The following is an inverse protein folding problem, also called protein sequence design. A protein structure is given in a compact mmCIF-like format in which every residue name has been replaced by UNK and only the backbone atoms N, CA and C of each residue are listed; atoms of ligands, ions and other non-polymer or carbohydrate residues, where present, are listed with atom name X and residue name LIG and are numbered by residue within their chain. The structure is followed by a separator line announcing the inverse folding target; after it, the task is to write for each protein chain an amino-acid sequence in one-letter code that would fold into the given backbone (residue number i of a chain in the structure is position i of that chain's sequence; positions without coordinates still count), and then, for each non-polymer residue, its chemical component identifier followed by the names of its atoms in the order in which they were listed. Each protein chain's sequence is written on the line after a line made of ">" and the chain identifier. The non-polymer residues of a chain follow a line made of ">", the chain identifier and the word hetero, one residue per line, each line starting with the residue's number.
data_IF_118836211697
#
_entry.id   IF_118836211697
#
_cell.length_a   1.000
_cell.length_b   1.000
_cell.length_c   1.000
_cell.angle_alpha   90.00
_cell.angle_beta   90.00
_cell.angle_gamma   90.00
#
_symmetry.space_group_name_H-M   'P 1'
#
loop_
_entity.id
_entity.type
_entity.pdbx_description
1 polymer ?
#
# COMPACT_ATOMS: atom_id res chain seq x y z
N UNK A 1 13.32 -41.22 -16.57
CA UNK A 1 13.27 -39.92 -16.52
C UNK A 1 12.15 -39.80 -14.77
N UNK A 2 12.65 -39.50 -13.89
CA UNK A 2 12.00 -39.73 -12.02
C UNK A 2 10.96 -38.48 -12.31
N UNK A 3 9.76 -38.65 -11.63
CA UNK A 3 8.49 -37.93 -11.46
C UNK A 3 9.35 -36.25 -11.11
N UNK A 4 10.15 -36.46 -10.05
CA UNK A 4 10.61 -35.00 -9.68
C UNK A 4 11.44 -34.21 -10.64
N UNK A 5 12.49 -35.25 -11.66
CA UNK A 5 13.13 -34.65 -12.71
C UNK A 5 12.41 -33.75 -13.96
N UNK A 6 10.69 -34.51 -14.36
CA UNK A 6 9.94 -34.27 -14.78
C UNK A 6 9.24 -32.72 -14.02
N UNK A 7 8.85 -32.34 -12.92
CA UNK A 7 8.77 -31.47 -12.45
C UNK A 7 9.60 -30.60 -12.30
N UNK A 8 11.06 -30.69 -12.23
CA UNK A 8 11.84 -29.70 -12.21
C UNK A 8 12.11 -29.42 -13.78
N UNK A 9 12.42 -29.93 -14.71
CA UNK A 9 12.35 -29.70 -15.99
C UNK A 9 11.11 -28.54 -16.22
N UNK A 10 9.92 -29.20 -15.85
CA UNK A 10 8.72 -28.22 -16.20
C UNK A 10 8.83 -26.59 -15.35
N UNK A 11 9.39 -26.63 -13.99
CA UNK A 11 10.05 -25.26 -13.54
C UNK A 11 10.92 -24.50 -14.09
N UNK A 12 11.96 -25.06 -14.71
CA UNK A 12 12.65 -24.38 -15.70
C UNK A 12 12.34 -23.78 -16.67
N UNK A 13 10.89 -24.60 -17.32
CA UNK A 13 10.68 -23.86 -18.57
C UNK A 13 9.65 -22.67 -18.05
N UNK A 14 8.78 -22.76 -16.82
CA UNK A 14 8.08 -21.90 -16.52
C UNK A 14 8.70 -20.51 -15.98
N UNK A 15 10.21 -20.92 -14.74
CA UNK A 15 11.09 -19.64 -14.85
C UNK A 15 11.69 -18.35 -15.65
N UNK A 16 11.65 -19.96 -17.15
CA UNK A 16 12.64 -18.77 -18.23
C UNK A 16 11.50 -18.04 -18.65
N UNK A 17 10.80 -18.63 -18.97
CA UNK A 17 9.11 -17.62 -19.22
C UNK A 17 8.72 -16.21 -18.02
N UNK A 18 8.73 -16.91 -16.96
CA UNK A 18 8.14 -15.64 -16.16
C UNK A 18 9.82 -14.68 -16.02
N UNK A 19 10.97 -14.73 -16.65
CA UNK A 19 12.05 -13.99 -16.87
C UNK A 19 11.89 -13.03 -18.03
N UNK A 20 11.25 -13.44 -19.08
CA UNK A 20 10.92 -12.86 -19.96
C UNK A 20 9.88 -11.53 -20.09
N UNK A 21 10.05 -10.27 -20.67
CA UNK A 21 9.96 -8.83 -20.29
C UNK A 21 8.55 -8.97 -20.51
N UNK A 22 8.16 -9.12 -21.45
CA UNK A 22 6.58 -8.69 -21.90
C UNK A 22 6.07 -9.87 -20.74
N UNK A 23 6.25 -10.96 -20.10
CA UNK A 23 5.62 -11.89 -19.11
C UNK A 23 5.70 -10.98 -17.22
N UNK A 24 7.02 -10.01 -17.50
CA UNK A 24 7.24 -9.59 -16.49
C UNK A 24 6.04 -8.49 -16.22
N UNK A 25 5.52 -7.39 -17.30
CA UNK A 25 4.89 -6.57 -17.49
C UNK A 25 3.52 -6.87 -17.44
N UNK A 26 3.08 -8.16 -18.05
CA UNK A 26 1.80 -8.49 -17.73
C UNK A 26 1.22 -9.13 -16.49
N UNK A 27 2.27 -9.80 -15.92
CA UNK A 27 2.14 -10.45 -13.98
C UNK A 27 2.15 -9.04 -13.40
N UNK A 28 2.97 -8.28 -13.70
CA UNK A 28 2.64 -6.68 -13.05
C UNK A 28 1.17 -5.99 -12.87
N UNK A 29 1.31 -6.27 -14.17
CA UNK A 29 0.06 -5.20 -14.64
C UNK A 29 -1.19 -5.86 -13.98
N UNK A 30 -1.80 -7.10 -14.17
CA UNK A 30 -2.54 -7.98 -14.19
C UNK A 30 -2.61 -8.00 -12.25
N UNK A 31 -1.62 -7.88 -11.59
CA UNK A 31 -1.17 -7.65 -10.00
C UNK A 31 -2.26 -6.12 -9.63
N UNK A 32 -1.46 -5.33 -10.70
CA UNK A 32 -1.84 -4.02 -10.16
C UNK A 32 -3.70 -3.77 -10.31
N UNK A 33 -3.76 -4.34 -11.65
CA UNK A 33 -5.79 -4.21 -11.74
C UNK A 33 -6.32 -4.63 -10.34
N UNK A 34 -5.83 -5.75 -10.14
CA UNK A 34 -6.01 -7.15 -8.86
C UNK A 34 -6.14 -6.32 -7.96
N UNK A 35 -5.25 -5.70 -7.25
CA UNK A 35 -4.91 -4.96 -5.76
C UNK A 35 -5.31 -3.55 -5.85
N UNK A 36 -5.44 -2.76 -6.94
CA UNK A 36 -5.72 -1.08 -7.08
C UNK A 36 -7.30 -0.99 -6.64
N UNK A 37 -8.05 -1.76 -6.27
CA UNK A 37 -9.44 -1.75 -6.25
C UNK A 37 -10.30 -0.72 -7.23
N UNK A 38 -9.88 -0.88 -8.63
CA UNK A 38 -10.71 -0.67 -9.97
C UNK A 38 -11.85 -1.39 -10.07
N UNK A 39 -13.02 -0.79 -9.91
CA UNK A 39 -14.62 -1.02 -9.33
C UNK A 39 -14.87 -2.24 -10.59
N UNK A 40 -14.11 -1.99 -11.80
CA UNK A 40 -14.60 -3.18 -13.09
C UNK A 40 -14.42 -4.22 -12.55
N UNK A 41 -12.92 -4.67 -11.81
CA UNK A 41 -12.47 -5.84 -11.63
C UNK A 41 -13.87 -6.52 -10.79
N UNK A 42 -14.20 -6.34 -9.72
CA UNK A 42 -15.41 -6.74 -8.98
C UNK A 42 -17.06 -6.45 -9.34
N UNK A 43 -16.90 -5.45 -10.47
CA UNK A 43 -18.65 -5.61 -11.34
C UNK A 43 -18.36 -6.56 -11.92
N UNK A 44 -17.50 -7.37 -13.05
CA UNK A 44 -18.23 -7.87 -13.56
C UNK A 44 -18.11 -9.71 -13.65
N UNK A 45 -18.68 -10.74 -12.92
CA UNK A 45 -18.67 -12.05 -12.54
C UNK A 45 -17.41 -12.94 -13.58
N UNK A 46 -17.13 -12.66 -14.63
CA UNK A 46 -15.98 -13.19 -15.05
C UNK A 46 -14.87 -12.35 -14.76
N UNK A 47 -14.74 -11.03 -14.68
CA UNK A 47 -13.20 -10.61 -14.22
C UNK A 47 -13.32 -11.07 -12.67
N UNK A 48 -14.25 -11.30 -11.81
CA UNK A 48 -14.36 -11.66 -10.18
C UNK A 48 -13.52 -13.26 -9.95
N UNK A 49 -14.36 -13.85 -11.11
CA UNK A 49 -13.97 -15.16 -11.24
C UNK A 49 -12.33 -15.26 -11.58
N UNK A 50 -12.14 -14.99 -12.46
CA UNK A 50 -10.02 -14.40 -13.36
C UNK A 50 -9.75 -13.53 -12.46
N UNK A 51 -9.76 -12.93 -11.19
CA UNK A 51 -8.69 -12.62 -9.87
C UNK A 51 -9.24 -13.50 -8.91
N UNK A 52 -10.30 -14.44 -8.67
CA UNK A 52 -10.04 -15.21 -7.74
C UNK A 52 -9.24 -16.43 -7.97
N UNK A 53 -8.99 -17.00 -9.66
CA UNK A 53 -8.46 -17.74 -10.26
C UNK A 53 -6.44 -17.60 -10.01
N UNK A 54 -6.22 -15.99 -10.60
CA UNK A 54 -5.47 -15.86 -10.06
C UNK A 54 -4.86 -15.91 -9.08
N UNK A 55 -5.41 -15.45 -7.93
CA UNK A 55 -5.17 -15.27 -6.17
C UNK A 55 -5.18 -16.64 -5.82
N UNK A 56 -5.76 -18.00 -6.28
CA UNK A 56 -5.41 -19.57 -5.80
C UNK A 56 -4.60 -19.66 -6.27
N UNK A 57 -4.28 -19.69 -7.71
CA UNK A 57 -3.65 -20.69 -8.41
C UNK A 57 -2.18 -19.84 -8.71
N UNK A 58 -2.07 -18.82 -9.02
CA UNK A 58 -0.25 -17.85 -8.97
C UNK A 58 0.66 -18.21 -7.78
N UNK A 59 0.02 -17.48 -7.00
CA UNK A 59 0.77 -17.86 -5.76
C UNK A 59 1.51 -18.95 -5.38
N UNK A 60 0.78 -20.79 -5.66
CA UNK A 60 1.35 -21.93 -5.54
C UNK A 60 2.60 -22.38 -6.47
N UNK A 61 2.18 -21.51 -7.84
CA UNK A 61 3.25 -21.62 -9.10
C UNK A 61 4.20 -20.64 -8.09
N UNK A 62 4.15 -19.68 -8.00
CA UNK A 62 5.43 -18.94 -7.79
C UNK A 62 6.23 -19.12 -6.22
N UNK A 63 5.37 -19.73 -5.35
CA UNK A 63 6.33 -20.10 -4.21
C UNK A 63 7.12 -21.38 -5.15
N UNK A 64 6.35 -22.61 -5.29
CA UNK A 64 7.34 -23.78 -5.81
C UNK A 64 8.73 -22.92 -6.63
N UNK A 65 8.37 -21.81 -7.44
CA UNK A 65 9.59 -21.94 -8.38
C UNK A 65 11.06 -21.13 -7.39
N UNK A 66 10.24 -20.15 -6.69
CA UNK A 66 11.41 -19.34 -5.67
C UNK A 66 11.89 -20.35 -4.45
N UNK A 67 11.16 -21.71 -4.41
CA UNK A 67 11.51 -22.70 -3.45
C UNK A 67 12.58 -23.52 -4.36
N UNK A 68 12.14 -23.43 -5.71
CA UNK A 68 13.72 -24.25 -6.66
C UNK A 68 14.74 -23.36 -6.86
N UNK A 69 14.55 -21.91 -7.10
CA UNK A 69 15.76 -21.40 -7.33
C UNK A 69 16.58 -20.75 -6.07
N UNK A 70 17.39 -21.61 -5.50
CA UNK A 70 18.69 -21.64 -4.45
C UNK A 70 18.87 -20.26 -4.00
N UNK A 71 18.97 -19.20 -4.93
CA UNK A 71 19.91 -17.92 -5.58
C UNK A 71 18.47 -16.77 -4.97
N UNK A 72 17.12 -17.33 -5.09
CA UNK A 72 16.26 -16.62 -4.95
C UNK A 72 15.72 -17.16 -3.50
N UNK A 73 15.77 -18.76 -3.25
CA UNK A 73 15.76 -19.10 -1.79
C UNK A 73 16.88 -18.40 -0.69
N UNK A 74 18.14 -18.15 -0.81
CA UNK A 74 19.28 -17.27 -0.47
C UNK A 74 19.01 -16.04 -0.52
N UNK A 75 17.77 -15.34 -1.11
CA UNK A 75 17.69 -13.92 -1.01
C UNK A 75 16.38 -14.03 -0.62
N UNK A 76 15.85 -14.42 0.01
CA UNK A 76 14.91 -14.24 1.49
C UNK A 76 15.43 -14.14 2.46
N UNK A 77 15.71 -13.21 2.79
CA UNK A 77 16.44 -13.11 4.41
C UNK A 77 15.10 -12.26 5.36
N UNK A 78 16.03 -11.28 6.10
CA UNK A 78 15.07 -10.69 6.87
C UNK A 78 14.55 -10.15 6.97
N UNK A 79 13.83 -9.20 6.23
CA UNK A 79 13.18 -8.32 5.50
C UNK A 79 11.96 -9.50 5.21
N UNK A 80 12.38 -10.07 4.49
CA UNK A 80 11.29 -11.48 4.31
C UNK A 80 10.39 -12.29 5.17
N UNK A 81 11.26 -12.28 6.47
CA UNK A 81 10.84 -12.99 7.60
C UNK A 81 9.45 -11.88 8.10
N UNK A 82 9.65 -10.77 7.99
CA UNK A 82 8.59 -9.87 8.64
C UNK A 82 7.20 -10.11 7.79
N UNK A 83 6.81 -9.92 6.61
CA UNK A 83 5.94 -10.38 5.61
C UNK A 83 5.81 -12.01 5.82
N UNK A 84 6.30 -12.79 6.14
CA UNK A 84 6.34 -14.28 6.52
C UNK A 84 5.23 -14.11 7.78
N UNK A 85 5.95 -13.47 8.49
CA UNK A 85 5.81 -13.59 9.95
C UNK A 85 3.98 -13.27 10.26
N UNK A 86 3.63 -12.21 9.01
CA UNK A 86 2.24 -11.60 8.99
C UNK A 86 1.12 -12.66 8.71
N UNK A 87 1.42 -13.31 7.66
CA UNK A 87 0.91 -14.31 7.03
C UNK A 87 0.78 -15.55 8.40
N UNK A 88 2.09 -15.94 8.88
CA UNK A 88 1.73 -17.00 9.99
C UNK A 88 0.84 -16.64 10.94
N UNK A 89 0.81 -15.02 11.40
CA UNK A 89 0.41 -14.76 12.62
C UNK A 89 -1.36 -14.14 11.84
N UNK A 90 -1.54 -13.85 11.01
CA UNK A 90 -2.70 -13.91 10.44
C UNK A 90 -3.43 -15.31 10.43
N UNK A 91 -2.78 -16.68 9.81
CA UNK A 91 -3.39 -17.43 10.24
C UNK A 91 -3.66 -18.49 11.18
N UNK A 92 -3.08 -18.31 12.02
CA UNK A 92 -2.75 -18.20 13.69
C UNK A 92 -4.08 -18.07 14.00
N UNK A 93 -4.28 -16.36 13.85
CA UNK A 93 -5.34 -15.46 14.24
C UNK A 93 -7.03 -16.11 14.20
N UNK A 94 -7.15 -17.44 12.80
CA UNK A 94 -8.17 -17.96 12.82
C UNK A 94 -8.90 -18.30 14.16
N UNK A 95 -7.74 -19.42 14.97
CA UNK A 95 -7.88 -19.83 15.86
C UNK A 95 -9.03 -18.80 16.55
N UNK A 96 -8.67 -17.67 17.47
CA UNK A 96 -9.00 -16.75 18.29
C UNK A 96 -10.16 -15.46 17.16
N UNK A 97 -10.48 -16.06 16.20
CA UNK A 97 -11.02 -14.86 15.40
C UNK A 97 -12.49 -14.64 15.74
N UNK A 98 -13.53 -13.72 15.54
CA UNK A 98 -14.62 -13.62 15.92
C UNK A 98 -15.49 -13.83 14.74
N UNK A 99 -14.57 -13.90 13.38
CA UNK A 99 -15.21 -14.09 12.03
C UNK A 99 -14.15 -15.13 11.40
N UNK A 100 -14.27 -16.67 11.61
CA UNK A 100 -13.02 -17.96 11.08
C UNK A 100 -13.58 -17.95 10.01
N UNK A 101 -14.46 -17.55 9.36
CA UNK A 101 -14.86 -17.82 7.77
C UNK A 101 -14.42 -16.63 6.63
N UNK A 102 -14.48 -15.59 7.03
CA UNK A 102 -13.96 -14.34 7.13
C UNK A 102 -12.61 -13.84 6.75
N UNK A 103 -11.88 -14.15 8.22
CA UNK A 103 -10.28 -14.34 8.60
C UNK A 103 -9.83 -15.39 7.49
N UNK A 104 -10.43 -16.98 7.71
CA UNK A 104 -9.70 -17.58 6.57
C UNK A 104 -9.77 -16.99 5.16
N UNK A 105 -10.52 -16.58 4.71
CA UNK A 105 -10.57 -16.10 3.42
C UNK A 105 -9.85 -14.90 2.87
N UNK A 106 -9.41 -13.96 4.12
CA UNK A 106 -8.78 -12.96 3.89
C UNK A 106 -7.00 -13.41 4.18
N UNK A 107 -7.32 -14.05 5.23
CA UNK A 107 -5.64 -14.65 5.71
C UNK A 107 -5.19 -15.23 4.24
N UNK A 108 -6.26 -16.11 3.30
CA UNK A 108 -5.30 -16.63 1.93
C UNK A 108 -5.37 -15.79 0.81
N UNK A 109 -6.26 -14.57 1.05
CA UNK A 109 -5.66 -13.42 0.09
C UNK A 109 -4.62 -12.37 0.50
N UNK A 110 -4.25 -12.42 1.56
CA UNK A 110 -3.04 -11.93 2.25
C UNK A 110 -1.83 -12.81 1.70
N UNK A 111 -1.59 -13.86 2.18
CA UNK A 111 -0.53 -15.17 1.20
C UNK A 111 -0.81 -14.71 0.37
N UNK A 112 -1.95 -14.63 -0.48
CA UNK A 112 -1.54 -14.51 -2.06
C UNK A 112 -1.02 -13.17 -2.54
N UNK A 113 -1.45 -12.58 -1.55
CA UNK A 113 -0.63 -10.88 -2.70
C UNK A 113 0.66 -11.00 -1.81
N UNK A 114 1.13 -11.48 -0.80
CA UNK A 114 2.52 -11.39 -0.27
C UNK A 114 3.51 -12.21 -1.09
N UNK A 115 2.79 -13.66 -1.53
CA UNK A 115 3.91 -14.36 -2.20
C UNK A 115 4.34 -13.71 -3.26
N UNK A 116 2.89 -12.99 -4.47
CA UNK A 116 3.10 -12.49 -5.69
C UNK A 116 3.81 -11.03 -5.66
N UNK A 117 3.68 -10.44 -4.39
CA UNK A 117 4.49 -9.46 -4.09
C UNK A 117 5.85 -9.39 -3.73
N UNK A 118 6.66 -10.67 -2.79
CA UNK A 118 7.56 -10.85 -2.55
C UNK A 118 8.49 -11.91 -4.30
N UNK A 119 7.62 -12.26 -4.67
CA UNK A 119 8.24 -12.92 -5.66
C UNK A 119 8.80 -11.94 -7.16
N UNK A 120 7.86 -10.95 -7.30
CA UNK A 120 8.08 -9.48 -8.13
C UNK A 120 9.18 -8.65 -7.57
N UNK A 121 9.46 -8.18 -6.03
CA UNK A 121 10.49 -7.60 -5.29
C UNK A 121 12.16 -8.36 -5.23
N UNK A 122 11.65 -9.56 -5.42
CA UNK A 122 13.30 -10.70 -5.51
C UNK A 122 13.66 -10.87 -7.16
N UNK A 123 12.67 -10.62 -8.07
CA UNK A 123 13.04 -10.75 -9.47
C UNK A 123 13.07 -10.06 -9.96
N UNK A 124 12.81 -8.75 -10.13
CA UNK A 124 12.57 -7.78 -10.44
C UNK A 124 13.83 -6.78 -10.38
N UNK A 125 14.27 -5.71 -11.26
CA UNK A 125 15.24 -4.82 -10.74
C UNK A 125 14.33 -3.48 -10.66
N UNK A 126 14.92 -2.36 -9.91
CA UNK A 126 14.36 -1.35 -9.33
C UNK A 126 13.98 -0.83 -10.62
N UNK A 127 14.84 -0.46 -11.19
CA UNK A 127 14.53 0.34 -12.65
C UNK A 127 12.97 -0.52 -13.79
N UNK A 128 13.23 -1.69 -13.60
CA UNK A 128 12.12 -2.19 -14.43
C UNK A 128 10.60 -2.04 -13.37
N UNK A 129 10.91 -2.10 -11.67
CA UNK A 129 9.81 -1.80 -11.02
C UNK A 129 9.04 0.10 -11.14
N UNK A 130 10.22 0.56 -11.40
CA UNK A 130 9.47 2.11 -11.42
C UNK A 130 8.92 2.51 -12.51
N UNK A 131 9.60 1.81 -13.54
CA UNK A 131 8.80 2.22 -14.95
C UNK A 131 8.39 1.05 -15.10
N UNK A 132 7.58 0.14 -15.21
CA UNK A 132 6.40 -0.45 -14.96
C UNK A 132 4.62 0.75 -14.02
N UNK A 133 5.45 1.01 -12.40
CA UNK A 133 4.50 1.77 -11.78
C UNK A 133 4.50 2.95 -12.59
N UNK A 134 5.37 3.78 -13.35
CA UNK A 134 5.02 4.99 -14.01
C UNK A 134 4.37 4.76 -15.28
N UNK A 135 4.20 4.04 -15.93
CA UNK A 135 3.48 3.75 -17.32
C UNK A 135 2.10 2.90 -16.72
N UNK A 136 2.17 2.30 -15.54
CA UNK A 136 0.31 2.11 -14.93
C UNK A 136 0.07 3.35 -14.47
N UNK A 137 0.69 4.53 -13.60
CA UNK A 137 0.12 5.38 -13.41
C UNK A 137 -0.47 6.26 -14.80
N UNK A 138 0.43 6.36 -15.96
CA UNK A 138 -0.15 6.89 -17.02
C UNK A 138 -1.44 6.71 -17.48
N UNK A 139 -1.12 5.21 -17.94
CA UNK A 139 -2.48 4.63 -18.18
C UNK A 139 -3.94 4.86 -17.40
N UNK A 140 -3.25 4.76 -15.80
CA UNK A 140 -5.03 5.26 -15.10
C UNK A 140 -5.64 6.96 -15.05
N UNK A 141 -4.40 7.87 -15.83
CA UNK A 141 -4.06 8.86 -16.11
C UNK A 141 -5.08 8.84 -17.23
N UNK A 142 -4.76 8.33 -18.50
CA UNK A 142 -5.55 8.49 -19.67
C UNK A 142 -7.06 7.57 -19.33
N UNK A 143 -7.13 7.32 -19.08
CA UNK A 143 -8.24 6.19 -18.67
C UNK A 143 -9.39 6.60 -18.03
N UNK A 144 -8.91 7.37 -17.07
CA UNK A 144 -10.05 8.07 -15.77
C UNK A 144 -9.81 9.52 -16.75
N UNK A 145 -9.56 10.58 -17.49
CA UNK A 145 -9.38 11.65 -17.86
C UNK A 145 -10.48 11.49 -19.46
N UNK A 146 -10.61 10.13 -20.38
CA UNK A 146 -10.87 9.40 -21.31
C UNK A 146 -12.78 9.61 -20.58
N UNK A 147 -12.53 8.33 -19.72
CA UNK A 147 -13.80 7.95 -18.84
C UNK A 147 -14.29 9.30 -18.62
N UNK A 148 -13.77 10.72 -18.03
CA UNK A 148 -14.49 12.22 -17.24
C UNK A 148 -14.88 12.66 -18.72
N UNK A 149 -14.35 12.84 -19.49
CA UNK A 149 -14.48 13.88 -20.91
C UNK A 149 -15.66 12.93 -21.32
N UNK A 150 -15.93 11.53 -21.46
CA UNK A 150 -17.36 11.40 -22.25
C UNK A 150 -18.22 11.14 -21.10
N UNK A 151 -18.17 11.46 -19.66
CA UNK A 151 -19.06 11.55 -18.70
C UNK A 151 -19.48 10.17 -18.31
N UNK A 152 -18.53 9.19 -18.50
CA UNK A 152 -19.19 7.86 -18.43
C UNK A 152 -20.00 7.83 -17.01
N UNK A 153 -21.00 7.01 -17.00
CA UNK A 153 -21.71 7.04 -15.98
C UNK A 153 -21.23 6.74 -14.43
N UNK A 154 -20.34 5.72 -14.43
CA UNK A 154 -19.50 5.47 -13.57
C UNK A 154 -18.42 6.36 -12.67
N UNK A 155 -18.00 7.31 -13.25
CA UNK A 155 -17.22 8.23 -13.02
C UNK A 155 -17.34 9.35 -12.22
N UNK A 156 -18.92 9.23 -11.47
CA UNK A 156 -19.32 10.09 -10.60
C UNK A 156 -19.70 9.51 -9.36
N UNK A 157 -18.97 9.92 -8.19
CA UNK A 157 -19.39 9.24 -6.81
C UNK A 157 -20.81 9.53 -6.41
N UNK A 158 -22.33 9.46 -6.91
CA UNK A 158 -23.77 9.52 -6.62
C UNK A 158 -23.98 9.43 -5.24
N UNK A 159 -22.98 8.36 -4.53
CA UNK A 159 -23.67 8.20 -3.07
C UNK A 159 -23.05 9.30 -2.10
N UNK A 160 -22.69 10.48 -2.78
CA UNK A 160 -21.55 11.70 -1.69
C UNK A 160 -22.69 12.33 -2.18
N UNK A 161 -23.69 12.68 -1.19
CA UNK A 161 -24.73 13.29 -1.05
C UNK A 161 -24.10 14.96 -0.67
N UNK A 162 -22.94 15.12 -0.23
CA UNK A 162 -22.26 16.46 1.14
C UNK A 162 -22.02 17.32 -0.54
N UNK A 163 -22.34 17.21 -1.58
CA UNK A 163 -21.49 18.23 -2.73
C UNK A 163 -22.74 18.29 -3.37
N UNK A 164 -22.65 19.48 -3.76
CA UNK A 164 -24.01 19.81 -5.10
C UNK A 164 -23.02 19.55 -6.23
N UNK A 165 -21.95 18.78 -6.67
CA UNK A 165 -21.76 18.20 -7.82
C UNK A 165 -20.80 17.29 -7.07
N UNK A 166 -21.24 16.08 -7.84
CA UNK A 166 -21.23 14.67 -7.62
C UNK A 166 -19.60 14.81 -7.74
N UNK A 167 -18.76 14.22 -6.88
CA UNK A 167 -16.86 14.43 -6.63
C UNK A 167 -16.45 12.95 -7.74
N UNK A 168 -15.36 12.68 -8.51
CA UNK A 168 -15.09 11.85 -9.30
C UNK A 168 -14.85 10.88 -8.93
N UNK A 169 -14.92 9.91 -8.65
CA UNK A 169 -14.67 8.25 -8.46
C UNK A 169 -13.45 7.38 -9.18
N UNK A 170 -13.85 7.97 -10.67
CA UNK A 170 -13.71 7.27 -12.05
C UNK A 170 -13.54 6.06 -11.84
N UNK A 171 -13.03 4.99 -12.39
CA UNK A 171 -12.84 3.46 -12.38
C UNK A 171 -12.65 2.89 -11.42
N UNK A 172 -12.06 4.02 -9.95
CA UNK A 172 -12.38 3.04 -9.01
C UNK A 172 -13.40 3.16 -7.89
N UNK A 173 -13.86 2.22 -6.83
CA UNK A 173 -14.79 1.93 -5.72
C UNK A 173 -14.93 3.16 -4.81
N UNK A 174 -14.38 3.97 -4.85
CA UNK A 174 -14.24 5.35 -3.82
C UNK A 174 -13.43 6.29 -4.74
N UNK A 175 -14.20 7.55 -4.26
CA UNK A 175 -13.29 9.01 -4.99
C UNK A 175 -11.94 9.44 -3.81
N UNK A 176 -11.86 8.83 -3.23
CA UNK A 176 -10.72 9.06 -2.04
C UNK A 176 -9.11 7.42 -2.23
N UNK A 177 -9.80 6.77 -3.13
CA UNK A 177 -9.03 5.84 -3.71
C UNK A 177 -8.20 6.45 -4.90
N UNK A 178 -9.34 6.65 -5.54
CA UNK A 178 -8.61 7.61 -7.26
C UNK A 178 -7.96 8.51 -6.62
N UNK A 179 -7.74 9.55 -5.91
CA UNK A 179 -7.38 10.71 -4.93
C UNK A 179 -5.84 10.04 -4.61
N UNK A 180 -5.60 9.07 -4.27
CA UNK A 180 -4.62 8.54 -3.90
C UNK A 180 -4.17 7.77 -5.00
N UNK A 181 -4.41 7.27 -6.03
CA UNK A 181 -3.51 7.26 -6.96
C UNK A 181 -3.15 8.51 -7.75
N UNK A 182 -3.65 9.45 -7.46
CA UNK A 182 -3.34 10.45 -8.45
C UNK A 182 -2.27 11.22 -7.40
N UNK A 183 -2.16 11.23 -6.37
CA UNK A 183 -1.21 11.34 -5.25
C UNK A 183 0.34 10.97 -5.67
N UNK A 184 -0.19 9.54 -6.00
CA UNK A 184 1.39 8.75 -6.32
C UNK A 184 1.62 9.04 -7.95
N UNK A 185 0.37 8.90 -8.64
CA UNK A 185 1.31 9.17 -9.89
C UNK A 185 1.81 10.91 -10.18
N UNK A 186 1.51 11.64 -9.72
CA UNK A 186 1.92 13.08 -8.96
C UNK A 186 3.81 12.94 -8.65
N UNK A 187 3.47 12.16 -7.54
CA UNK A 187 4.69 12.60 -7.17
C UNK A 187 5.81 11.45 -7.75
N UNK A 188 5.62 10.26 -8.12
CA UNK A 188 6.36 9.34 -8.83
C UNK A 188 6.56 9.62 -10.58
N UNK A 189 6.26 10.49 -11.02
CA UNK A 189 6.25 11.65 -12.30
C UNK A 189 7.06 12.59 -12.21
N UNK A 190 7.10 13.17 -11.40
CA UNK A 190 7.74 14.25 -10.53
C UNK A 190 8.89 13.88 -10.10
N UNK A 191 9.22 12.77 -9.66
CA UNK A 191 10.44 12.25 -9.64
C UNK A 191 11.44 11.42 -10.60
N UNK A 192 10.77 11.18 -11.36
CA UNK A 192 11.08 10.71 -13.13
C UNK A 192 11.47 11.99 -13.43
N UNK A 193 10.65 13.29 -13.60
CA UNK A 193 11.24 14.10 -14.02
C UNK A 193 12.29 15.12 -13.83
N UNK A 194 12.84 15.09 -12.19
CA UNK A 194 13.89 15.52 -11.76
C UNK A 194 14.72 14.57 -12.20
N UNK A 195 14.56 13.43 -12.15
CA UNK A 195 15.83 12.62 -12.21
C UNK A 195 16.23 11.65 -13.82
N UNK A 196 15.46 12.19 -15.02
CA UNK A 196 15.74 11.99 -16.08
C UNK A 196 16.04 13.12 -16.73
N UNK A 197 17.33 13.56 -17.18
CA UNK A 197 17.42 15.32 -17.83
C UNK A 197 17.69 15.45 -19.29
N UNK A 198 17.59 13.93 -19.99
CA UNK A 198 18.30 14.19 -21.18
C UNK A 198 17.63 13.95 -22.22
N UNK A 199 16.02 13.41 -22.30
CA UNK A 199 15.17 13.36 -23.35
C UNK A 199 14.07 14.10 -23.07
N UNK A 200 13.82 15.41 -24.16
CA UNK A 200 12.71 16.36 -24.17
C UNK A 200 11.40 15.92 -24.06
N UNK A 201 11.27 14.52 -24.92
CA UNK A 201 9.62 13.71 -25.15
C UNK A 201 8.65 13.31 -24.09
N UNK A 202 10.17 12.65 -23.13
CA UNK A 202 9.66 11.91 -21.73
C UNK A 202 9.41 13.25 -21.04
N UNK A 203 9.97 13.94 -20.83
CA UNK A 203 9.46 15.40 -20.01
C UNK A 203 8.00 15.57 -20.53
N UNK A 204 8.22 16.07 -21.19
CA UNK A 204 6.70 16.52 -21.81
C UNK A 204 5.35 15.08 -21.66
N UNK A 205 5.69 13.98 -21.61
CA UNK A 205 5.19 12.93 -21.29
C UNK A 205 4.41 13.14 -19.35
N UNK A 206 5.75 13.14 -18.25
CA UNK A 206 6.03 13.76 -17.32
C UNK A 206 5.27 14.41 -16.89
N UNK A 207 5.28 15.37 -17.43
CA UNK A 207 4.49 16.93 -17.54
C UNK A 207 3.03 16.98 -17.00
N UNK A 208 3.05 16.36 -18.77
CA UNK A 208 1.14 15.68 -19.13
C UNK A 208 0.80 14.91 -17.84
N UNK A 209 1.20 13.88 -17.74
CA UNK A 209 1.10 13.01 -16.37
C UNK A 209 0.96 13.64 -15.39
N UNK A 210 1.24 14.84 -14.88
CA UNK A 210 1.48 15.60 -13.37
C UNK A 210 -0.12 16.18 -13.64
N UNK A 211 0.30 16.89 -14.97
CA UNK A 211 -1.57 17.80 -15.15
C UNK A 211 -2.48 16.86 -14.95
N UNK A 212 -2.59 15.80 -16.09
CA UNK A 212 -3.97 15.16 -15.79
C UNK A 212 -3.86 14.62 -14.63
N UNK A 213 -3.05 13.63 -13.90
CA UNK A 213 -3.37 13.62 -12.55
C UNK A 213 -3.74 15.19 -11.92
N UNK A 214 -3.00 16.02 -10.83
CA UNK A 214 -3.82 17.50 -10.71
C UNK A 214 -5.27 17.25 -11.41
N UNK A 215 -5.43 17.31 -11.94
CA UNK A 215 -6.99 17.75 -12.84
C UNK A 215 -8.11 16.94 -12.34
N UNK A 216 -7.70 15.19 -12.06
CA UNK A 216 -8.33 14.10 -11.71
C UNK A 216 -9.03 14.54 -9.77
N UNK A 217 -7.31 15.03 -9.38
CA UNK A 217 -7.14 14.56 -7.97
C UNK A 217 -8.17 16.19 -7.48
N UNK A 218 -8.32 17.28 -8.15
CA UNK A 218 -8.98 18.14 -8.16
C UNK A 218 -10.72 17.93 -8.04
N UNK A 219 -10.68 17.16 -9.04
CA UNK A 219 -12.40 16.77 -9.34
C UNK A 219 -12.96 15.73 -8.58
N UNK A 220 -11.78 14.99 -7.64
CA UNK A 220 -12.19 14.06 -6.44
C UNK A 220 -12.78 14.48 -5.27
N UNK A 221 -12.19 16.07 -5.22
CA UNK A 221 -12.75 16.54 -3.78
C UNK A 221 -12.33 16.12 -2.20
N UNK A 222 -11.51 15.32 -2.40
CA UNK A 222 -10.43 14.56 -1.45
C UNK A 222 -9.59 15.33 -1.02
N UNK A 223 -9.70 16.31 0.72
CA UNK A 223 -9.16 16.55 1.19
C UNK A 223 -8.15 16.16 1.71
N UNK A 224 -8.16 14.61 1.94
CA UNK A 224 -6.82 14.39 2.76
C UNK A 224 -5.65 14.30 1.76
N UNK A 225 -6.08 13.96 0.21
CA UNK A 225 -4.75 13.98 -0.87
C UNK A 225 -4.47 15.73 -0.57
N UNK A 226 -5.64 16.15 -0.87
CA UNK A 226 -5.06 17.97 -1.18
C UNK A 226 -3.94 18.05 0.42
N UNK A 227 -4.33 17.46 1.42
CA UNK A 227 -3.39 17.89 2.21
C UNK A 227 -1.84 16.89 2.41
N UNK A 228 -2.00 16.11 2.06
CA UNK A 228 -0.86 15.26 2.21
C UNK A 228 0.34 15.03 0.67
N UNK A 229 -0.39 15.65 -0.11
CA UNK A 229 0.43 15.96 -1.36
C UNK A 229 1.41 16.38 -1.51
N UNK A 230 1.26 17.98 -0.99
CA UNK A 230 2.29 18.75 -0.44
C UNK A 230 3.06 18.32 0.42
N UNK A 231 3.08 17.55 1.52
CA UNK A 231 4.16 16.58 2.12
C UNK A 231 4.92 15.77 1.55
N UNK A 232 4.35 14.85 0.35
CA UNK A 232 4.65 14.07 -0.32
C UNK A 232 5.91 14.75 -0.92
N UNK A 233 5.52 15.79 -1.65
CA UNK A 233 6.48 16.47 -2.70
C UNK A 233 7.66 17.06 -1.70
N UNK A 234 7.59 17.76 -0.81
CA UNK A 234 8.28 17.99 0.09
C UNK A 234 9.54 17.07 0.94
N UNK A 235 9.09 15.76 1.13
CA UNK A 235 9.73 14.45 1.39
C UNK A 235 10.54 14.14 0.22
N UNK A 236 10.12 13.95 -1.32
CA UNK A 236 10.85 13.87 -2.24
C UNK A 236 12.31 14.47 -2.45
N UNK A 237 11.91 15.98 -2.20
CA UNK A 237 12.28 17.37 -2.33
C UNK A 237 13.66 17.68 -1.30
N UNK A 238 13.45 17.25 0.27
CA UNK A 238 14.43 16.90 1.27
C UNK A 238 14.64 15.81 1.59
N UNK A 239 14.30 14.43 0.91
CA UNK A 239 15.38 13.25 0.45
C UNK A 239 16.23 13.28 -0.44
N UNK A 240 16.20 14.14 -1.32
CA UNK A 240 17.33 14.62 -2.35
C UNK A 240 18.08 14.95 -1.93
N UNK A 241 18.20 15.77 -0.54
CA UNK A 241 18.95 16.44 0.34
C UNK A 241 19.65 15.38 1.17
N UNK A 242 20.60 14.61 1.21
CA UNK A 242 20.88 13.14 1.90
C UNK A 242 21.23 13.09 3.10
N UNK A 243 21.68 14.39 3.64
CA UNK A 243 22.03 14.62 5.07
C UNK A 243 20.52 15.08 5.86
N UNK A 244 19.35 15.53 5.31
CA UNK A 244 17.98 15.56 6.16
C UNK A 244 17.69 14.49 5.94
N UNK A 245 18.02 12.98 5.16
CA UNK A 245 17.37 11.61 5.61
C UNK A 245 17.41 10.79 6.95
N UNK A 246 18.60 11.65 8.18
CA UNK A 246 18.67 10.92 9.16
C UNK A 246 17.54 12.09 9.85
N UNK A 247 17.32 12.87 9.90
CA UNK A 247 16.53 13.99 10.38
C UNK A 247 14.76 13.20 10.37
N UNK A 248 14.59 13.09 8.87
CA UNK A 248 13.44 12.80 8.87
C UNK A 248 13.10 11.31 9.53
N UNK A 249 13.99 10.46 9.45
CA UNK A 249 13.78 9.22 10.31
C UNK A 249 13.46 9.35 11.33
N UNK A 250 14.17 10.01 12.06
CA UNK A 250 13.85 10.61 13.78
C UNK A 250 13.21 11.16 14.10
N UNK A 251 12.67 12.19 13.43
CA UNK A 251 11.70 12.91 13.14
C UNK A 251 10.08 12.52 12.94
N UNK A 252 9.83 11.31 12.38
CA UNK A 252 8.40 10.58 11.98
C UNK A 252 8.26 10.41 13.29
N UNK A 253 8.54 9.34 14.08
CA UNK A 253 7.75 8.78 15.58
C UNK A 253 7.19 9.99 16.17
N UNK A 254 8.07 10.66 16.45
CA UNK A 254 7.32 11.93 17.66
C UNK A 254 6.14 12.83 16.66
N UNK A 255 6.57 13.08 15.38
CA UNK A 255 4.99 13.71 14.69
C UNK A 255 4.33 12.59 14.19
N UNK A 256 4.46 11.31 14.51
CA UNK A 256 3.21 10.39 14.14
C UNK A 256 2.59 10.56 15.43
N UNK A 257 3.21 10.33 16.89
CA UNK A 257 2.40 10.38 17.64
C UNK A 257 1.46 11.57 17.90
N UNK A 258 2.49 12.78 17.72
CA UNK A 258 1.91 14.27 18.27
C UNK A 258 0.71 14.31 17.15
N UNK A 259 0.14 13.70 15.81
CA UNK A 259 -0.25 13.91 14.74
C UNK A 259 -1.56 12.96 15.41
N UNK A 260 -1.07 11.33 16.07
CA UNK A 260 -2.34 10.33 16.72
C UNK A 260 -2.98 11.26 17.81
N UNK A 261 -1.83 11.79 18.79
CA UNK A 261 -2.74 12.55 19.64
C UNK A 261 -3.37 13.83 19.30
N UNK A 262 -3.19 14.62 18.56
CA UNK A 262 -4.24 15.36 18.02
C UNK A 262 -5.76 14.86 17.48
N UNK A 263 -5.68 14.12 16.50
CA UNK A 263 -6.64 13.68 16.47
C UNK A 263 -7.78 12.47 17.13
N UNK A 264 -6.69 11.82 18.20
CA UNK A 264 -7.60 11.35 19.10
C UNK A 264 -7.93 11.74 20.40
N UNK A 265 -7.41 12.88 20.49
CA UNK A 265 -8.10 14.43 21.92
C UNK A 265 -8.43 15.28 21.37
N UNK A 266 -8.37 15.78 20.04
CA UNK A 266 -9.23 16.50 19.72
C UNK A 266 -9.24 17.97 20.62
N UNK A 267 -7.86 18.97 20.54
CA UNK A 267 -7.79 19.63 21.38
C UNK A 267 -8.19 20.83 20.94
N UNK A 268 -8.81 22.15 21.46
CA UNK A 268 -9.46 23.19 21.05
C UNK A 268 -8.94 23.85 19.56
N UNK A 269 -7.45 24.20 19.87
CA UNK A 269 -6.61 24.48 18.70
C UNK A 269 -6.84 23.40 17.08
N UNK A 270 -6.92 22.38 17.33
CA UNK A 270 -7.46 21.86 16.06
C UNK A 270 -8.43 21.87 15.80
N UNK A 271 -9.35 21.81 16.37
CA UNK A 271 -10.84 21.79 15.97
C UNK A 271 -10.85 23.24 15.11
N UNK A 272 -10.52 24.33 16.02
CA UNK A 272 -10.33 25.74 15.52
C UNK A 272 -9.68 25.99 14.00
N UNK A 273 -8.53 24.95 14.07
CA UNK A 273 -7.84 24.92 12.85
C UNK A 273 -8.61 24.48 11.38
N UNK A 274 -9.26 23.07 11.96
CA UNK A 274 -10.50 22.64 11.42
C UNK A 274 -11.45 23.25 10.37
N UNK A 275 -11.77 24.28 11.45
CA UNK A 275 -13.31 25.19 11.13
C UNK A 275 -12.76 26.45 10.80
N UNK A 276 -11.16 27.24 10.18
CA UNK A 276 -10.52 27.76 9.78
C UNK A 276 -10.15 27.72 8.66
N UNK A 277 -10.04 26.39 8.08
CA UNK A 277 -10.18 25.66 6.56
C UNK A 277 -11.07 25.64 5.79
N UNK A 278 -12.38 25.72 6.80
CA UNK A 278 -13.81 25.89 6.44
C UNK A 278 -13.94 24.37 6.66
N UNK A 279 -14.24 23.51 6.88
CA UNK A 279 -14.27 21.86 7.40
C UNK A 279 -14.88 22.03 8.78
N UNK A 280 -16.19 21.74 8.65
CA UNK A 280 -16.86 21.12 10.03
C UNK A 280 -15.87 19.82 10.25
N UNK A 281 -15.78 19.82 11.97
CA UNK A 281 -14.94 18.33 12.50
C UNK A 281 -16.03 17.19 12.00
N UNK A 282 -15.78 16.76 10.74
CA UNK A 282 -16.37 15.37 10.03
C UNK A 282 -15.18 14.57 10.63
N UNK A 283 -14.30 14.60 12.17
CA UNK A 283 -14.37 13.59 12.70
C UNK A 283 -15.24 13.14 13.90
N UNK A 284 -16.71 13.57 13.51
CA UNK A 284 -17.40 13.07 14.87
C UNK A 284 -18.01 12.13 14.50
N UNK A 285 -18.09 11.44 13.19
CA UNK A 285 -18.33 10.40 12.75
C UNK A 285 -17.32 9.04 12.83
N UNK A 286 -15.80 9.46 12.68
CA UNK A 286 -15.01 8.84 12.93
C UNK A 286 -14.61 8.43 14.79
N UNK A 287 -14.81 9.45 15.25
CA UNK A 287 -14.09 9.48 16.30
C UNK A 287 -15.17 8.68 17.56
N UNK A 288 -16.71 8.51 16.85
CA UNK A 288 -17.42 7.64 17.61
C UNK A 288 -16.88 5.94 17.05
N UNK A 289 -16.39 5.75 16.04
CA UNK A 289 -16.06 4.75 15.39
C UNK A 289 -15.00 4.15 16.38
N UNK A 290 -14.11 5.37 16.46
CA UNK A 290 -12.86 4.79 16.83
C UNK A 290 -12.76 4.55 18.65
N UNK A 291 -13.96 5.49 19.09
CA UNK A 291 -14.30 4.89 20.77
C UNK A 291 -14.45 3.45 20.80
N UNK A 292 -15.71 2.95 19.90
CA UNK A 292 -15.81 1.13 19.90
C UNK A 292 -15.11 0.95 19.86
N UNK A 293 -14.07 1.35 19.10
CA UNK A 293 -12.66 0.38 18.80
C UNK A 293 -11.62 0.40 19.88
N UNK A 294 -11.55 2.05 20.06
CA UNK A 294 -10.46 1.07 21.76
C UNK A 294 -10.72 0.22 22.90
N UNK A 295 -12.55 0.87 22.89
CA UNK A 295 -13.17 -0.23 23.91
C UNK A 295 -12.85 -1.62 23.47
N UNK A 296 -13.16 -2.20 22.48
CA UNK A 296 -13.05 -3.78 21.92
C UNK A 296 -11.52 -3.78 21.77
N UNK A 297 -10.31 -2.74 22.04
CA UNK A 297 -9.18 -3.39 22.02
C UNK A 297 -8.51 -3.11 23.54
N UNK A 298 -9.50 -2.65 24.17
CA UNK A 298 -9.20 -2.82 26.11
C UNK A 298 -9.37 -4.69 26.12
N UNK A 299 -10.58 -5.11 25.73
CA UNK A 299 -10.98 -6.22 26.16
C UNK A 299 -10.41 -7.51 25.81
N UNK A 300 -9.54 -7.45 24.05
CA UNK A 300 -8.93 -8.26 23.87
C UNK A 300 -7.51 -7.67 23.27
N UNK A 301 -6.42 -7.00 24.23
CA UNK A 301 -5.54 -6.35 24.43
C UNK A 301 -4.22 -7.01 23.55
N UNK A 302 -4.05 -7.90 23.30
CA UNK A 302 -2.77 -8.52 23.39
C UNK A 302 -3.05 -9.20 21.94
N UNK A 303 -3.92 -10.29 21.37
CA UNK A 303 -4.30 -10.84 19.90
C UNK A 303 -4.89 -10.26 19.40
N UNK A 304 -6.06 -9.39 20.03
CA UNK A 304 -7.06 -8.65 19.16
C UNK A 304 -8.13 -9.61 18.74
N UNK A 305 -9.06 -9.57 18.23
CA UNK A 305 -10.39 -10.11 16.99
C UNK A 305 -9.70 -11.23 15.88
N UNK A 306 -8.35 -11.15 15.45
CA UNK A 306 -8.08 -11.90 14.35
C UNK A 306 -8.05 -10.99 12.96
N UNK A 307 -7.24 -11.52 12.10
CA UNK A 307 -7.31 -10.42 10.75
C UNK A 307 -8.82 -10.45 10.26
N UNK A 308 -9.53 -9.24 10.15
CA UNK A 308 -10.51 -8.55 9.57
C UNK A 308 -11.62 -8.98 9.82
N UNK A 309 -11.60 -9.72 11.34
CA UNK A 309 -12.88 -10.41 12.33
C UNK A 309 -13.76 -9.71 12.95
N UNK A 310 -13.53 -8.56 12.99
CA UNK A 310 -14.45 -7.69 14.12
C UNK A 310 -15.29 -7.16 13.58
N UNK A 311 -14.94 -6.23 11.95
CA UNK A 311 -16.13 -5.53 11.57
C UNK A 311 -16.61 -6.70 10.00
N UNK A 312 -16.64 -8.20 10.48
CA UNK A 312 -17.27 -8.92 10.29
C UNK A 312 -19.23 -8.57 10.78
N UNK A 313 -19.51 -9.34 10.01
CA UNK A 313 -21.20 -9.05 10.61
C UNK A 313 -21.81 -10.11 11.36
N UNK A 314 -21.32 -9.68 12.92
CA UNK A 314 -21.75 -9.82 13.91
C UNK A 314 -22.39 -8.53 14.97
N UNK A 315 -23.52 -9.44 15.80
CA UNK A 315 -24.42 -8.59 16.60
C UNK A 315 -23.55 -7.78 17.69
N UNK A 316 -22.16 -7.88 18.19
CA UNK A 316 -21.55 -7.40 18.95
C UNK A 316 -20.95 -5.83 17.93
N UNK A 317 -20.65 -5.60 16.52
CA UNK A 317 -20.31 -4.91 16.00
C UNK A 317 -21.02 -3.89 15.53
N UNK A 318 -22.09 -4.34 15.42
CA UNK A 318 -24.00 -4.08 14.52
C UNK A 318 -24.45 -3.25 15.96
N UNK A 319 -24.14 -3.71 17.17
CA UNK A 319 -24.80 -3.01 18.22
C UNK A 319 -24.01 -1.78 18.68
N UNK A 320 -23.08 -1.42 18.84
CA UNK A 320 -22.26 -0.40 18.82
C UNK A 320 -21.67 0.84 18.04
N UNK A 321 -21.72 0.65 16.69
CA UNK A 321 -21.23 1.25 16.04
C UNK A 321 -22.12 1.24 15.02
N UNK A 322 -23.76 1.19 14.72
CA UNK A 322 -24.24 0.80 13.76
C UNK A 322 -25.56 2.05 14.24
N UNK A 323 -26.04 1.64 15.74
CA UNK A 323 -26.71 2.85 16.40
C UNK A 323 -26.46 4.57 16.30
N UNK A 324 -25.30 4.38 16.07
CA UNK A 324 -24.58 6.04 15.89
C UNK A 324 -24.27 6.17 14.76
N UNK A 325 -23.95 5.68 13.90
CA UNK A 325 -23.24 5.77 12.36
C UNK A 325 -24.54 5.18 11.49
N UNK A 326 -25.16 4.61 11.78
CA UNK A 326 -26.15 4.12 10.71
C UNK A 326 -25.76 3.07 9.89
N UNK A 327 -24.62 2.34 9.98
CA UNK A 327 -24.78 1.08 9.55
C UNK A 327 -23.11 0.78 10.01
N UNK A 328 -22.88 -0.38 9.19
CA UNK A 328 -21.55 -1.25 9.76
C UNK A 328 -20.01 -0.72 8.72
N UNK A 329 -19.27 0.22 9.33
CA UNK A 329 -18.12 1.22 8.45
C UNK A 329 -16.82 -0.78 8.30
N UNK A 330 -16.93 -0.76 7.30
CA UNK A 330 -15.75 -1.69 6.27
C UNK A 330 -14.08 -1.74 7.29
N UNK A 331 -13.49 -1.09 7.96
CA UNK A 331 -12.59 -0.57 8.81
C UNK A 331 -13.04 1.10 9.86
N UNK A 332 -11.46 1.13 10.54
CA UNK A 332 -11.41 1.92 11.55
C UNK A 332 -10.97 3.55 10.52
N UNK A 333 -11.08 3.39 9.39
CA UNK A 333 -10.00 4.26 8.74
C UNK A 333 -8.97 5.47 9.43
N UNK A 334 -8.29 3.86 10.31
CA UNK A 334 -6.74 4.41 11.00
C UNK A 334 -6.67 2.65 11.15
N UNK A 335 -4.84 2.70 9.93
CA UNK A 335 -4.56 1.59 9.54
C UNK A 335 -4.01 1.19 11.50
N UNK A 336 -3.65 1.61 12.00
CA UNK A 336 -3.01 1.71 13.28
C UNK A 336 -4.08 1.11 14.26
N UNK A 337 -5.22 1.60 14.42
CA UNK A 337 -6.30 0.80 14.71
C UNK A 337 -6.52 -0.47 14.71
N UNK A 338 -6.59 -0.44 12.77
CA UNK A 338 -7.25 -1.65 12.43
C UNK A 338 -5.93 -3.30 12.88
N UNK A 339 -4.58 -2.37 13.16
CA UNK A 339 -3.56 -3.46 13.10
C UNK A 339 -3.86 -4.02 14.68
N UNK A 340 -4.35 -2.88 15.90
CA UNK A 340 -4.39 -3.37 17.07
C UNK A 340 -5.96 -3.99 17.14
N UNK A 341 -6.93 -3.91 16.52
CA UNK A 341 -8.15 -4.96 16.53
C UNK A 341 -7.92 -6.09 15.67
N UNK A 342 -6.81 -6.41 14.51
CA UNK A 342 -6.53 -7.24 14.07
C UNK A 342 -5.60 -8.42 14.37
N UNK A 343 -4.65 -8.02 15.24
CA UNK A 343 -3.34 -8.53 15.97
C UNK A 343 -3.01 -7.84 17.28
N UNK A 344 -3.82 -7.61 17.81
CA UNK A 344 -3.21 -6.73 19.24
C UNK A 344 -2.20 -6.32 19.26
N UNK A 345 -1.88 -6.22 20.67
CA UNK A 345 -0.36 -5.45 20.92
C UNK A 345 0.96 -6.15 20.01
N UNK A 346 0.98 -8.06 20.45
CA UNK A 346 1.73 -8.38 19.76
C UNK A 346 2.08 -8.48 18.17
N UNK A 347 0.82 -8.13 17.24
CA UNK A 347 1.09 -8.16 15.88
C UNK A 347 1.43 -6.73 15.90
N UNK A 348 1.19 -5.37 16.33
CA UNK A 348 1.86 -4.16 16.49
C UNK A 348 3.53 -3.79 16.71
N UNK A 349 3.81 -4.63 17.90
CA UNK A 349 5.19 -4.75 18.00
C UNK A 349 6.24 -5.57 16.87
N UNK A 350 5.19 -6.40 16.37
CA UNK A 350 6.16 -6.95 15.24
C UNK A 350 6.35 -6.02 14.14
N UNK A 351 5.10 -5.39 13.87
CA UNK A 351 5.22 -4.15 12.82
C UNK A 351 5.76 -3.24 13.16
N UNK A 352 5.80 -2.66 13.99
CA UNK A 352 7.13 -1.59 14.54
C UNK A 352 8.68 -2.07 14.53
N UNK A 353 8.65 -3.26 14.80
CA UNK A 353 9.85 -3.68 14.66
C UNK A 353 10.49 -3.83 13.29
N UNK A 354 9.75 -4.61 12.09
CA UNK A 354 9.49 -4.73 11.33
C UNK A 354 10.01 -3.51 10.13
N UNK A 355 9.22 -2.52 10.20
CA UNK A 355 9.53 -1.11 9.82
C UNK A 355 10.30 -0.19 10.65
N UNK A 356 10.97 -0.61 12.10
CA UNK A 356 12.43 0.09 12.43
C UNK A 356 13.31 -0.36 11.70
N UNK A 357 13.00 -1.67 11.67
CA UNK A 357 14.45 -2.72 10.82
C UNK A 357 14.98 -2.03 9.03
N UNK A 358 13.47 -1.66 8.88
CA UNK A 358 13.96 -1.50 6.77
C UNK A 358 14.08 0.18 7.41
N UNK A 359 13.69 0.97 8.34
CA UNK A 359 14.00 2.39 8.25
C UNK A 359 15.64 2.25 8.75
N UNK A 360 16.23 1.58 9.63
CA UNK A 360 17.78 1.33 9.96
C UNK A 360 18.52 1.09 8.54
N UNK A 361 18.36 0.07 7.55
CA UNK A 361 18.52 -0.34 6.36
C UNK A 361 18.74 0.67 5.76
N UNK A 362 17.09 1.57 5.25
CA UNK A 362 17.27 2.68 4.75
C UNK A 362 18.86 3.75 4.90
N UNK A 363 18.73 4.08 6.74
CA UNK A 363 19.74 4.97 7.36
C UNK A 363 21.18 4.82 6.58
N UNK A 364 21.30 3.42 6.74
CA UNK A 364 22.51 3.25 6.65
C UNK A 364 23.09 3.05 5.13
N UNK A 365 22.28 2.61 4.12
CA UNK A 365 22.52 3.10 2.64
C UNK A 365 21.98 3.98 2.08
N UNK A 366 21.60 5.44 3.07
CA UNK A 366 21.90 7.09 2.50
C UNK A 366 23.09 7.55 3.34
N UNK A 367 23.61 6.90 4.34
CA UNK A 367 25.07 7.28 4.57
C UNK A 367 26.22 6.56 4.26
N UNK A 368 26.18 4.95 3.40
CA UNK A 368 26.91 4.81 2.12
C UNK A 368 27.93 5.57 2.20
N UNK A 369 29.12 5.28 1.05
CA UNK A 369 30.02 6.30 0.34
C UNK A 369 29.83 5.56 -0.69
N UNK A 370 29.86 4.08 -1.34
CA UNK A 370 29.71 3.31 -2.57
C UNK A 370 28.80 3.34 -3.40
N UNK A 371 27.57 3.20 -2.47
CA UNK A 371 26.32 2.97 -3.10
C UNK A 371 26.21 4.54 -4.25
N UNK A 372 26.33 4.37 -5.44
CA UNK A 372 26.55 5.64 -6.37
C UNK A 372 25.30 6.07 -6.51
N UNK A 373 24.05 4.88 -6.77
CA UNK A 373 22.46 5.78 -7.15
C UNK A 373 21.85 5.54 -6.07
N UNK A 374 21.68 6.42 -5.19
CA UNK A 374 20.52 6.74 -3.73
C UNK A 374 19.08 6.94 -4.35
N UNK A 375 19.00 7.25 -5.51
CA UNK A 375 17.66 8.34 -5.75
C UNK A 375 16.84 7.45 -6.02
N UNK A 376 16.59 6.06 -5.83
CA UNK A 376 15.61 5.25 -5.41
C UNK A 376 15.61 4.37 -3.90
N UNK A 377 16.99 4.74 -3.40
CA UNK A 377 15.99 4.87 -2.05
C UNK A 377 15.54 5.96 -1.06
N UNK A 378 15.96 7.30 -1.63
CA UNK A 378 15.47 8.52 -0.98
C UNK A 378 13.95 8.39 -1.51
N UNK A 379 13.41 7.94 -2.89
CA UNK A 379 12.11 8.17 -3.42
C UNK A 379 10.62 6.93 -2.09
N UNK A 380 12.11 6.14 -1.94
CA UNK A 380 11.30 4.81 -1.06
C UNK A 380 10.84 4.99 0.24
N UNK A 381 12.28 5.70 1.02
CA UNK A 381 11.86 6.27 2.23
C UNK A 381 10.76 7.47 2.07
N UNK A 382 11.07 8.66 1.50
CA UNK A 382 9.30 9.16 1.12
C UNK A 382 8.04 8.38 1.19
N UNK A 383 7.80 7.40 0.24
CA UNK A 383 7.15 6.77 0.24
C UNK A 383 6.42 6.62 1.71
N UNK A 384 7.45 5.44 2.42
CA UNK A 384 7.44 4.99 3.58
C UNK A 384 6.68 5.67 4.49
N UNK A 385 7.18 7.20 4.58
CA UNK A 385 7.15 7.98 5.30
C UNK A 385 5.88 8.56 5.05
N UNK A 386 5.35 9.09 3.67
CA UNK A 386 4.14 9.60 3.47
C UNK A 386 3.21 8.26 3.70
N UNK A 387 3.35 7.22 3.47
CA UNK A 387 2.07 6.11 3.97
C UNK A 387 1.75 5.36 5.58
N UNK A 388 3.13 6.36 6.05
CA UNK A 388 2.74 6.40 7.95
C UNK A 388 1.73 7.18 8.04
N UNK A 389 1.92 8.71 7.45
CA UNK A 389 0.90 9.77 8.10
C UNK A 389 -0.74 9.37 7.00
N UNK A 390 -0.50 8.71 5.85
CA UNK A 390 -1.37 8.24 5.19
C UNK A 390 -2.41 7.26 6.10
N UNK A 391 -1.85 6.68 6.96
CA UNK A 391 -1.99 5.04 7.81
C UNK A 391 -2.77 5.97 8.70
N UNK A 392 -2.89 6.74 9.07
CA UNK A 392 -3.43 8.13 10.07
C UNK A 392 -4.98 7.72 9.76
N UNK A 393 -5.38 8.30 8.72
CA UNK A 393 -6.48 8.22 7.74
C UNK A 393 -6.92 6.98 7.22
N UNK A 394 -6.61 6.47 6.83
CA UNK A 394 -7.04 5.26 5.91
C UNK A 394 -6.13 4.17 6.47
N UNK A 395 -6.65 3.16 5.60
CA UNK A 395 -5.91 1.63 6.55
C UNK A 395 -5.28 0.68 5.74
N UNK A 396 -4.47 1.56 4.94
CA UNK A 396 -3.50 0.67 3.45
C UNK A 396 -2.64 -0.02 4.18
N UNK A 397 -1.46 -0.42 5.35
CA UNK A 397 -0.64 -1.18 5.43
C UNK A 397 -0.82 -2.77 5.31
N UNK A 398 -1.79 -3.01 5.90
CA UNK A 398 -2.23 -4.50 6.26
C UNK A 398 -3.46 -5.18 5.53
N UNK A 399 -3.23 -4.98 4.29
CA UNK A 399 -4.63 -5.03 3.71
C UNK A 399 -4.13 -6.29 2.46
N UNK A 400 -5.09 -6.96 2.50
CA UNK A 400 -5.47 -8.17 1.85
C UNK A 400 -5.35 -7.58 -0.02
N UNK A 401 -5.25 -7.87 -0.96
CA UNK A 401 -5.64 -7.19 -2.55
C UNK A 401 -5.01 -5.45 -2.21
N UNK A 402 -4.61 -4.87 -1.47
CA UNK A 402 -4.41 -3.63 -1.83
C UNK A 402 -2.80 -3.16 -2.19
N UNK A 403 -2.50 -2.59 -3.48
CA UNK A 403 -1.21 -2.02 -3.87
C UNK A 403 -0.60 -1.25 -3.02
N UNK A 404 -0.81 -0.72 -2.14
CA UNK A 404 0.15 -0.36 -1.10
C UNK A 404 0.25 -1.48 -0.13
N UNK A 405 0.13 -2.25 0.17
CA UNK A 405 0.75 -3.53 0.55
C UNK A 405 1.55 -3.78 -0.35
N UNK A 406 1.58 -3.95 -1.55
CA UNK A 406 2.13 -4.79 -2.24
C UNK A 406 3.63 -3.80 -2.40
N UNK A 407 3.62 -2.41 -3.07
CA UNK A 407 4.35 -1.20 -3.00
C UNK A 407 5.39 -1.32 -1.74
N UNK A 408 5.01 -1.63 -0.59
CA UNK A 408 5.67 -1.73 0.89
C UNK A 408 6.61 -3.09 0.99
N UNK A 409 6.06 -4.57 0.41
CA UNK A 409 6.62 -5.63 -0.01
C UNK A 409 8.36 -5.37 -0.84
N UNK A 410 7.70 -4.78 -2.62
CA UNK A 410 8.38 -4.62 -3.41
C UNK A 410 9.41 -4.02 -2.94
N UNK A 411 8.96 -2.77 -2.46
CA UNK A 411 10.32 -1.66 -1.80
C UNK A 411 11.02 -2.03 -0.93
N UNK A 412 10.86 -2.33 -0.15
CA UNK A 412 11.34 -3.45 0.76
C UNK A 412 12.36 -4.36 0.14
N UNK A 413 12.19 -5.38 -0.57
CA UNK A 413 12.69 -6.22 -1.52
C UNK A 413 14.06 -5.44 -1.86
N UNK A 414 13.46 -3.85 -2.56
CA UNK A 414 14.27 -3.29 -3.45
C UNK A 414 15.41 -2.77 -2.21
N UNK A 415 15.22 -2.84 -1.32
CA UNK A 415 16.32 -1.73 -0.34
C UNK A 415 17.28 -2.76 0.41
N UNK A 416 16.49 -4.00 0.65
CA UNK A 416 17.17 -5.80 0.76
C UNK A 416 18.38 -5.67 -0.07
N UNK A 417 18.00 -5.56 -1.60
CA UNK A 417 18.93 -5.99 -2.44
C UNK A 417 20.15 -4.79 -2.75
N UNK A 418 19.88 -3.92 -2.33
CA UNK A 418 20.73 -2.65 -1.95
C UNK A 418 21.60 -2.61 -1.02
N UNK A 419 21.09 -3.23 0.02
CA UNK A 419 21.73 -3.39 1.31
C UNK A 419 22.52 -5.27 0.73
N UNK A 420 22.30 -6.14 0.57
CA UNK A 420 23.25 -6.93 0.06
C UNK A 420 24.40 -6.73 -0.78
N UNK A 421 24.12 -5.80 -1.72
CA UNK A 421 25.38 -5.47 -3.14
C UNK A 421 25.98 -4.47 -2.03
N UNK A 422 25.51 -3.70 -0.92
CA UNK A 422 26.88 -3.16 -0.01
C UNK A 422 27.72 -3.75 0.36
N UNK A 423 27.08 -4.54 1.04
CA UNK A 423 27.84 -5.61 2.32
C UNK A 423 29.12 -6.53 1.58
N UNK A 424 28.31 -7.04 0.43
CA UNK A 424 29.42 -7.76 -0.19
C UNK A 424 30.14 -7.35 -0.56
N UNK A 425 30.28 -5.87 -1.14
CA UNK A 425 31.57 -5.00 -1.28
C UNK A 425 32.62 -4.38 0.00
N UNK A 426 32.38 -4.46 1.35
CA UNK A 426 32.79 -4.22 2.10
C UNK A 426 33.25 -5.16 2.24
N UNK A 427 32.53 -6.77 1.91
CA UNK A 427 33.63 -7.85 2.58
C UNK A 427 34.44 -8.21 1.16
N UNK A 428 34.51 -7.50 -0.07
CA UNK A 428 35.40 -7.94 -0.71
C UNK A 428 36.61 -7.17 -0.79
#
# INVERSE_FOLDING_TARGET
>A
MSYKEVINNRLDGVQELLSKDITKYALMYMFLIITSGVSFVNYFTVTKVIKYIFLAILPIILFLVMKKNTQISKNIKDINIFFIFICVFSSLSIIWSQSRGITTKNTLFLIATTVIAMYMGLNYTKEEIFKMLLQWFIILVVINLVSWIFSLPFVFDTTEMRYTHFPIKGIFKHRNLLAFYMVLTITLSLWFLMNNKDDKKLKLTYLGTIIGAAIILMGTKSMTCYLLLPVFIILILITKYKTLNNIIIYAILPLLLFSTYAMVCQPAWFQNLLLAIGRTPTLTDRSVIWNGVVACIKVKPMLGYGYTGLFSNNIYAVNFIAEFYGGLPSHCHNGYLDILIDFGFVGAVFIVAGFTFLFNRIKKLNNSKTLKDKRYVSYILSFLVFIAFYNLIESPIIKHCSTIYVLIIIFSNVIQKEWDKEHNREES
#
